data_IF_998167307439
#
_entry.id   IF_998167307439
#
_cell.length_a   1.000
_cell.length_b   1.000
_cell.length_c   1.000
_cell.angle_alpha   90.00
_cell.angle_beta   90.00
_cell.angle_gamma   90.00
#
_symmetry.space_group_name_H-M   'P 1'
#
loop_
_entity.id
_entity.type
_entity.pdbx_description
1 polymer ?
#
# COMPACT_ATOMS: atom_id res chain seq x y z
N UNK A 1 3.55 -18.05 14.98
CA UNK A 1 2.10 -18.04 15.60
C UNK A 1 1.52 -17.42 14.86
N UNK A 2 1.85 -15.69 14.42
CA UNK A 2 1.24 -14.74 13.74
C UNK A 2 0.64 -15.08 12.71
N UNK A 3 1.16 -15.80 11.46
CA UNK A 3 1.38 -16.17 10.24
C UNK A 3 -0.24 -17.45 10.04
N UNK A 4 -0.26 -18.31 11.28
CA UNK A 4 -2.11 -19.39 11.24
C UNK A 4 -2.79 -18.46 10.71
N UNK A 5 -2.88 -17.11 11.39
CA UNK A 5 -4.15 -16.55 11.88
C UNK A 5 -4.23 -15.47 10.85
N UNK A 6 -3.16 -15.08 10.12
CA UNK A 6 -3.52 -14.41 8.68
C UNK A 6 -3.57 -14.77 7.45
N UNK A 7 -3.09 -16.27 7.81
CA UNK A 7 -3.80 -17.56 6.27
C UNK A 7 -4.56 -17.79 6.64
N UNK A 8 -5.51 -17.88 7.56
CA UNK A 8 -7.20 -18.30 7.74
C UNK A 8 -7.91 -17.14 7.59
N UNK A 9 -7.39 -15.96 7.94
CA UNK A 9 -7.90 -14.49 6.91
C UNK A 9 -8.00 -14.40 5.87
N UNK A 10 -7.09 -15.06 4.90
CA UNK A 10 -6.71 -14.76 3.45
C UNK A 10 -7.64 -16.12 2.99
N UNK A 11 -7.83 -17.19 3.64
CA UNK A 11 -8.58 -18.29 2.96
C UNK A 11 -9.79 -18.22 2.92
N UNK A 12 -10.12 -17.17 4.18
CA UNK A 12 -11.44 -16.50 3.98
C UNK A 12 -12.32 -15.64 3.23
N UNK A 13 -10.97 -14.66 3.03
CA UNK A 13 -11.50 -13.42 1.86
C UNK A 13 -11.40 -14.40 0.47
N UNK A 14 -10.77 -15.20 0.35
CA UNK A 14 -10.78 -16.12 -0.96
C UNK A 14 -12.06 -17.00 -1.26
N UNK A 15 -13.12 -17.71 0.17
CA UNK A 15 -14.03 -18.03 -0.03
C UNK A 15 -15.28 -17.28 -0.45
N UNK A 16 -15.15 -16.19 0.16
CA UNK A 16 -16.32 -14.87 -0.33
C UNK A 16 -16.53 -14.90 -1.56
N UNK A 17 -15.50 -14.83 -2.31
CA UNK A 17 -15.53 -14.62 -3.81
C UNK A 17 -14.32 -15.22 -4.32
N UNK A 18 -14.89 -16.62 -4.54
CA UNK A 18 -13.55 -17.60 -5.41
C UNK A 18 -13.47 -16.82 -6.69
N UNK A 19 -11.93 -16.48 -6.92
CA UNK A 19 -10.76 -16.48 -8.16
C UNK A 19 -11.28 -15.04 -9.13
N UNK A 20 -12.03 -14.48 -8.10
CA UNK A 20 -12.08 -12.45 -8.81
C UNK A 20 -11.40 -11.81 -7.26
N UNK A 21 -10.18 -11.52 -7.75
CA UNK A 21 -9.47 -10.58 -6.75
C UNK A 21 -9.93 -8.75 -6.24
N UNK A 22 -10.70 -8.85 -7.53
CA UNK A 22 -11.38 -7.16 -7.46
C UNK A 22 -12.61 -6.98 -6.13
N UNK A 23 -12.97 -8.17 -5.99
CA UNK A 23 -14.12 -8.29 -5.29
C UNK A 23 -13.73 -8.09 -3.67
N UNK A 24 -12.44 -8.58 -3.29
CA UNK A 24 -11.74 -8.83 -2.16
C UNK A 24 -11.41 -7.80 -1.30
N UNK A 25 -11.27 -7.94 0.00
CA UNK A 25 -11.59 -6.84 0.82
C UNK A 25 -9.69 -6.77 1.09
N UNK A 26 -9.32 -7.94 0.92
CA UNK A 26 -7.65 -7.77 1.23
C UNK A 26 -6.77 -8.34 -0.12
N UNK A 27 -5.67 -8.19 -0.75
CA UNK A 27 -5.21 -8.17 -1.33
C UNK A 27 -3.90 -8.69 -0.30
N UNK A 28 -3.02 -9.97 -1.31
CA UNK A 28 -1.33 -10.18 -0.36
C UNK A 28 -0.58 -11.10 -1.38
N UNK A 29 -1.03 -11.80 -2.79
CA UNK A 29 -0.08 -12.39 -3.41
C UNK A 29 -0.07 -11.14 -4.50
N UNK A 30 1.40 -11.47 -5.31
CA UNK A 30 1.76 -10.20 -6.37
C UNK A 30 0.94 -10.14 -7.50
N UNK A 31 0.86 -11.54 -7.53
CA UNK A 31 0.15 -12.19 -9.27
C UNK A 31 -1.44 -11.45 -9.51
N UNK A 32 -2.19 -11.79 -7.79
CA UNK A 32 -3.65 -11.25 -7.56
C UNK A 32 -3.38 -10.23 -7.63
N UNK A 33 -2.75 -9.22 -6.98
CA UNK A 33 -2.46 -7.91 -6.88
C UNK A 33 -2.39 -7.09 -8.58
N UNK A 34 -1.05 -7.74 -9.04
CA UNK A 34 -1.40 -7.16 -10.31
C UNK A 34 -2.78 -7.68 -11.46
N UNK A 35 -3.00 -8.74 -11.29
CA UNK A 35 -3.94 -9.13 -12.56
C UNK A 35 -5.05 -8.04 -11.73
N UNK A 36 -5.29 -7.20 -10.27
CA UNK A 36 -6.21 -6.75 -10.13
C UNK A 36 -6.03 -5.09 -10.27
N UNK A 37 -4.69 -4.95 -10.65
CA UNK A 37 -3.84 -3.48 -11.38
C UNK A 37 -4.39 -3.50 -12.40
N UNK A 38 -4.24 -4.39 -13.12
CA UNK A 38 -4.25 -4.12 -14.46
C UNK A 38 -6.01 -3.59 -15.30
N UNK A 39 -6.73 -4.56 -14.50
CA UNK A 39 -8.45 -3.69 -14.76
C UNK A 39 -8.81 -2.81 -14.69
N UNK A 40 -8.36 -1.75 -13.66
CA UNK A 40 -8.58 -0.20 -13.03
C UNK A 40 -10.02 -0.38 -12.69
N UNK A 41 -10.73 -1.44 -12.45
CA UNK A 41 -12.13 -1.48 -12.03
C UNK A 41 -12.39 -2.76 -11.27
N UNK A 42 -13.82 -2.35 -10.30
CA UNK A 42 -13.83 -3.14 -9.27
C UNK A 42 -13.32 -3.45 -8.22
N UNK A 43 -12.74 -2.42 -7.68
CA UNK A 43 -11.57 -2.58 -6.54
C UNK A 43 -12.33 -1.87 -5.48
N UNK A 44 -13.53 -1.60 -5.38
CA UNK A 44 -14.34 -0.34 -4.11
C UNK A 44 -14.09 -1.35 -2.82
N UNK A 45 -14.05 -2.40 -2.56
CA UNK A 45 -14.14 -3.59 -1.67
C UNK A 45 -12.86 -3.51 -0.76
N UNK A 46 -11.50 -2.81 -2.11
CA UNK A 46 -10.04 -2.88 -1.09
C UNK A 46 -10.01 -2.26 -0.02
N UNK A 47 -9.81 -2.99 1.19
CA UNK A 47 -9.52 -2.36 2.52
C UNK A 47 -8.13 -2.20 2.65
N UNK A 48 -7.01 -3.90 2.25
CA UNK A 48 -5.87 -3.85 3.14
C UNK A 48 -5.39 -4.44 1.56
N UNK A 49 -3.97 -4.24 1.30
CA UNK A 49 -3.20 -3.75 0.18
C UNK A 49 -1.64 -4.52 1.13
N UNK A 50 -1.26 -5.85 1.14
CA UNK A 50 -0.16 -6.42 1.22
C UNK A 50 1.17 -6.67 0.08
N UNK A 51 1.67 -6.12 -0.32
CA UNK A 51 2.51 -6.11 -0.97
C UNK A 51 4.21 -6.59 -0.85
N UNK A 52 4.24 -7.85 -1.38
CA UNK A 52 6.01 -8.42 -0.94
C UNK A 52 6.59 -8.39 -2.28
N UNK A 53 7.07 -7.05 -2.90
CA UNK A 53 7.73 -7.11 -3.77
C UNK A 53 9.56 -7.95 -3.58
N UNK A 54 10.13 -8.06 -2.87
CA UNK A 54 10.93 -9.27 -2.79
C UNK A 54 10.83 -10.51 -3.83
N UNK A 55 9.52 -11.06 -4.16
CA UNK A 55 9.67 -12.10 -4.49
C UNK A 55 9.08 -11.78 -5.93
N UNK A 56 9.07 -10.88 -6.54
CA UNK A 56 8.35 -10.10 -8.03
C UNK A 56 9.48 -9.44 -8.98
N UNK A 57 9.40 -9.17 -9.96
CA UNK A 57 10.15 -8.77 -10.97
C UNK A 57 9.29 -7.52 -10.91
N UNK A 58 10.13 -6.38 -10.96
CA UNK A 58 9.60 -4.37 -10.95
C UNK A 58 8.34 -4.53 -11.02
N UNK A 59 7.28 -4.51 -10.49
CA UNK A 59 6.08 -4.15 -10.86
C UNK A 59 5.72 -2.74 -10.84
N UNK A 60 5.65 -1.96 -12.19
CA UNK A 60 5.26 -0.54 -12.35
C UNK A 60 3.40 -0.73 -12.39
N UNK A 61 3.16 0.20 -11.42
CA UNK A 61 1.41 0.77 -10.80
C UNK A 61 1.38 2.00 -11.24
N UNK A 62 0.68 2.64 -12.37
CA UNK A 62 -0.15 3.75 -11.77
C UNK A 62 -0.59 4.57 -10.85
N UNK A 63 -0.61 4.87 -10.22
CA UNK A 63 -1.22 6.11 -8.90
C UNK A 63 -2.66 6.11 -9.16
N UNK A 64 -3.01 6.29 -9.77
CA UNK A 64 -4.55 6.22 -10.62
C UNK A 64 -5.76 4.97 -10.43
N UNK A 65 -4.61 3.84 -9.84
CA UNK A 65 -5.41 2.62 -9.67
C UNK A 65 -5.71 2.67 -7.94
N UNK A 66 -5.06 3.29 -7.18
CA UNK A 66 -5.59 3.23 -5.75
C UNK A 66 -6.79 4.57 -5.93
N UNK A 67 -7.14 5.26 -6.75
CA UNK A 67 -7.99 6.28 -6.89
C UNK A 67 -9.74 5.68 -6.98
N UNK A 68 -9.34 4.49 -7.08
CA UNK A 68 -10.70 3.56 -7.25
C UNK A 68 -10.68 2.85 -5.92
N UNK A 69 -10.30 3.11 -5.09
CA UNK A 69 -10.01 1.41 -3.78
C UNK A 69 -10.48 2.96 -2.39
N UNK A 70 -12.08 3.52 -2.28
CA UNK A 70 -12.52 4.75 -1.47
C UNK A 70 -12.55 3.79 -0.12
N UNK A 71 -12.01 2.80 0.00
CA UNK A 71 -12.39 1.81 1.29
C UNK A 71 -10.66 1.29 1.93
N UNK A 72 -9.55 1.63 0.92
CA UNK A 72 -7.93 1.06 1.11
C UNK A 72 -8.00 1.80 2.92
N UNK A 73 -7.87 1.11 3.80
CA UNK A 73 -7.01 1.56 5.54
C UNK A 73 -5.59 1.25 5.65
N UNK A 74 -5.19 0.49 5.01
CA UNK A 74 -3.72 0.10 5.21
C UNK A 74 -3.46 -0.69 3.77
N UNK A 75 -1.95 0.01 3.56
CA UNK A 75 -1.06 0.02 2.53
C UNK A 75 0.01 -0.35 2.79
N UNK A 76 0.82 -1.57 2.73
CA UNK A 76 2.53 -2.28 2.96
C UNK A 76 2.87 -2.72 1.76
N UNK A 77 3.94 -2.14 2.08
CA UNK A 77 5.06 -2.41 0.55
C UNK A 77 6.26 -2.57 1.25
N UNK A 78 6.41 -4.47 1.01
CA UNK A 78 7.75 -4.85 1.52
C UNK A 78 8.91 -5.12 0.51
N UNK A 79 10.09 -4.17 0.35
CA UNK A 79 10.86 -4.43 -0.92
C UNK A 79 11.96 -4.65 -0.28
N UNK A 80 12.75 -5.60 0.30
CA UNK A 80 13.73 -5.71 0.89
C UNK A 80 15.34 -6.18 -0.17
N UNK A 81 15.12 -6.42 -0.97
CA UNK A 81 15.56 -6.66 -2.42
C UNK A 81 15.71 -5.44 -3.70
N UNK A 82 14.75 -4.88 -3.64
CA UNK A 82 14.39 -3.94 -4.92
C UNK A 82 14.52 -2.59 -4.76
N UNK A 83 15.76 -2.13 -5.55
CA UNK A 83 15.20 -0.21 -5.41
C UNK A 83 13.93 -0.09 -5.71
N UNK A 84 13.38 0.33 -5.32
CA UNK A 84 11.74 1.31 -5.42
C UNK A 84 12.46 2.69 -5.44
N UNK A 85 12.74 2.76 -6.69
CA UNK A 85 13.54 4.02 -7.28
C UNK A 85 12.65 5.27 -7.18
N UNK A 86 11.56 4.94 -7.19
CA UNK A 86 9.97 6.26 -6.94
C UNK A 86 8.96 5.01 -5.86
N UNK A 87 8.70 5.93 -5.25
CA UNK A 87 7.19 5.32 -4.54
C UNK A 87 6.35 5.89 -5.27
N UNK A 88 4.98 5.19 -6.05
CA UNK A 88 4.18 5.87 -7.12
C UNK A 88 3.34 6.83 -6.10
N UNK A 89 3.61 7.84 -6.93
CA UNK A 89 3.23 9.28 -6.21
C UNK A 89 1.61 9.25 -5.64
N UNK A 90 1.33 9.46 -4.32
CA UNK A 90 -0.08 8.80 -3.42
C UNK A 90 -0.54 10.21 -4.18
N UNK A 91 -1.33 9.53 -4.86
CA UNK A 91 -2.37 10.67 -4.76
C UNK A 91 -3.38 11.54 -4.06
N UNK A 92 -3.75 12.60 -3.59
CA UNK A 92 -5.00 13.29 -2.80
C UNK A 92 -5.66 12.39 -2.26
N UNK A 93 -5.83 11.72 -3.21
CA UNK A 93 -7.40 11.08 -3.18
C UNK A 93 -7.69 9.56 -2.26
N UNK A 94 -6.42 9.66 -1.61
CA UNK A 94 -6.32 8.81 -0.49
C UNK A 94 -6.30 8.98 0.92
N UNK A 95 -7.93 9.89 1.13
CA UNK A 95 -8.50 10.29 2.40
C UNK A 95 -8.19 9.56 2.96
N UNK A 96 -8.49 8.27 3.30
CA UNK A 96 -8.97 7.30 4.28
C UNK A 96 -7.93 6.56 4.56
N UNK A 97 -7.10 6.34 4.04
CA UNK A 97 -5.40 5.93 4.67
C UNK A 97 -5.29 6.08 5.81
N UNK A 98 -5.06 4.99 6.64
CA UNK A 98 -4.99 4.85 8.07
C UNK A 98 -3.24 4.77 8.52
N UNK A 99 -2.69 3.68 7.84
CA UNK A 99 -1.09 2.99 7.79
C UNK A 99 -0.48 3.11 6.71
N UNK A 100 0.58 3.74 6.64
CA UNK A 100 1.08 3.45 5.52
C UNK A 100 2.38 3.09 5.54
N UNK A 101 2.95 1.46 5.55
CA UNK A 101 3.84 1.00 5.69
C UNK A 101 5.18 0.48 4.85
N UNK A 102 6.35 1.04 4.45
CA UNK A 102 7.53 1.48 3.07
C UNK A 102 8.64 0.70 4.11
N UNK A 103 8.49 -0.38 5.35
CA UNK A 103 9.43 -0.65 5.95
C UNK A 103 10.79 -1.76 5.13
N UNK A 104 11.69 -1.65 5.02
CA UNK A 104 12.81 -1.94 4.14
C UNK A 104 13.00 -1.86 2.99
N UNK A 105 12.21 -0.40 2.17
CA UNK A 105 12.18 -0.05 0.75
C UNK A 105 13.15 0.88 0.38
N UNK A 106 13.49 1.19 -0.73
CA UNK A 106 14.69 1.62 -0.99
C UNK A 106 14.54 2.98 -1.72
N UNK A 107 13.42 3.55 -1.02
CA UNK A 107 12.64 4.61 -1.34
C UNK A 107 13.85 5.95 -1.22
N UNK A 108 13.73 6.63 -1.64
CA UNK A 108 14.70 7.92 -1.39
C UNK A 108 14.12 9.27 -0.74
N UNK A 109 12.64 9.68 -1.71
CA UNK A 109 11.97 10.57 -0.95
C UNK A 109 10.12 10.48 -1.25
N UNK A 110 9.51 10.80 -0.52
CA UNK A 110 8.05 10.76 -0.42
C UNK A 110 8.05 11.82 -1.18
N UNK A 111 7.22 11.66 -2.07
CA UNK A 111 5.80 13.29 -2.80
C UNK A 111 5.42 13.92 -1.85
N UNK A 112 5.02 15.24 -2.17
CA UNK A 112 5.28 15.99 -1.31
C UNK A 112 3.55 15.52 -0.75
N UNK A 113 3.04 15.16 -1.92
CA UNK A 113 1.27 14.45 -1.35
C UNK A 113 1.20 14.09 -0.69
N UNK A 114 2.07 13.21 -0.18
CA UNK A 114 1.99 12.96 1.51
C UNK A 114 1.52 13.72 2.47
N UNK A 115 1.58 14.85 2.56
CA UNK A 115 0.76 15.83 3.34
C UNK A 115 -0.54 15.42 3.08
N UNK A 116 -1.60 14.91 2.04
CA UNK A 116 -2.93 15.14 1.84
C UNK A 116 -3.44 14.27 1.95
N UNK A 117 -2.68 13.23 3.27
CA UNK A 117 -3.07 11.77 3.62
C UNK A 117 -3.93 12.32 4.98
N UNK A 118 -4.71 12.62 5.11
CA UNK A 118 -5.48 13.52 6.02
C UNK A 118 -6.03 12.47 7.48
N UNK A 119 -5.93 11.14 7.22
CA UNK A 119 -6.36 10.15 8.27
C UNK A 119 -5.07 9.23 8.24
N UNK A 120 -4.30 9.49 8.16
CA UNK A 120 -2.67 8.79 8.24
C UNK A 120 -2.39 9.03 9.57
N UNK A 121 -2.52 7.56 10.04
CA UNK A 121 -2.20 7.41 11.99
C UNK A 121 -0.52 6.74 11.78
N UNK A 122 -0.30 6.10 10.95
CA UNK A 122 0.82 4.87 10.97
C UNK A 122 1.63 5.65 9.94
N UNK A 123 2.92 6.15 9.87
CA UNK A 123 3.38 6.02 8.84
C UNK A 123 4.98 5.37 8.93
N UNK A 124 5.60 4.24 8.15
CA UNK A 124 6.49 3.09 8.66
C UNK A 124 7.44 3.32 7.74
N UNK A 125 8.63 3.97 7.32
CA UNK A 125 10.19 4.12 6.87
C UNK A 125 11.06 3.45 7.35
N UNK A 126 10.88 2.84 8.73
CA UNK A 126 11.92 1.59 9.49
C UNK A 126 12.23 1.05 8.15
N UNK A 127 14.18 0.67 8.42
CA UNK A 127 15.12 0.29 7.68
C UNK A 127 15.11 1.07 5.90
N UNK A 128 14.38 2.15 6.12
CA UNK A 128 14.62 2.35 4.44
C UNK A 128 16.10 3.25 4.35
N UNK A 129 16.84 2.25 4.14
CA UNK A 129 18.68 3.03 4.29
C UNK A 129 18.78 4.27 2.91
N UNK A 130 18.04 4.25 2.39
CA UNK A 130 18.35 5.35 1.39
C UNK A 130 17.12 6.49 1.48
N UNK A 131 16.84 6.48 2.12
CA UNK A 131 15.75 8.02 2.49
C UNK A 131 17.23 8.83 3.20
N UNK A 132 16.78 10.54 2.29
CA UNK A 132 17.47 10.80 2.48
C UNK A 132 16.43 12.33 3.42
N UNK A 133 15.46 12.50 2.62
CA UNK A 133 14.68 13.63 3.11
C UNK A 133 13.24 13.57 3.25
N UNK A 134 12.80 13.99 4.50
CA UNK A 134 10.96 14.65 4.06
C UNK A 134 11.00 15.53 2.91
N UNK A 135 9.59 15.18 2.02
CA UNK A 135 9.09 16.96 1.26
C UNK A 135 8.56 17.76 1.91
N UNK A 136 8.50 18.71 1.67
CA UNK A 136 7.89 20.00 2.11
C UNK A 136 6.32 19.89 1.88
N UNK A 137 5.37 19.58 3.26
CA UNK A 137 4.42 18.79 3.24
C UNK A 137 3.41 20.04 3.70
N UNK A 138 2.76 20.45 2.35
CA UNK A 138 1.77 21.06 1.71
C UNK A 138 0.52 21.07 2.08
N UNK A 139 0.16 19.59 3.22
CA UNK A 139 -1.10 19.26 3.81
C UNK A 139 -1.30 19.18 5.20
N UNK A 140 -2.56 18.58 5.57
CA UNK A 140 -2.72 18.45 6.81
C UNK A 140 -2.67 17.14 7.34
N UNK A 141 -1.17 16.53 7.86
CA UNK A 141 -1.35 15.35 8.42
C UNK A 141 -1.54 15.22 10.24
N UNK A 142 -3.13 15.56 10.32
CA UNK A 142 -3.05 16.30 11.45
C UNK A 142 -3.76 14.79 12.28
N UNK A 143 -4.08 13.62 11.98
CA UNK A 143 -4.26 12.24 12.84
C UNK A 143 -2.44 11.78 12.52
N UNK A 144 -1.87 12.07 12.22
CA UNK A 144 -0.30 10.96 12.58
C UNK A 144 0.10 11.24 13.79
N UNK A 145 0.12 9.60 14.22
CA UNK A 145 0.49 9.66 15.77
C UNK A 145 1.41 9.11 15.76
N UNK A 146 2.43 7.85 15.06
CA UNK A 146 3.08 7.24 14.82
C UNK A 146 4.50 7.22 13.28
N UNK A 147 5.75 8.07 13.51
CA UNK A 147 6.49 7.66 12.63
C UNK A 147 7.72 6.77 12.81
N UNK A 148 7.54 5.84 12.12
CA UNK A 148 8.95 5.24 12.36
C UNK A 148 9.86 4.89 11.31
#
# INVERSE_FOLDING_TARGET
MHDLIQEMGYAIVREECPRDPHKWSRLWDADDIYNAFSRREGMENIQTISLDLSRSKEIQFSTEVFATMKQLRLLKIYAMIVMLKKIPKILGNMGHLKKLCLNGSGIKELPDSIGYLESLEILDLSNCSKFEKFPEIRGNMKCLKRLL
#
